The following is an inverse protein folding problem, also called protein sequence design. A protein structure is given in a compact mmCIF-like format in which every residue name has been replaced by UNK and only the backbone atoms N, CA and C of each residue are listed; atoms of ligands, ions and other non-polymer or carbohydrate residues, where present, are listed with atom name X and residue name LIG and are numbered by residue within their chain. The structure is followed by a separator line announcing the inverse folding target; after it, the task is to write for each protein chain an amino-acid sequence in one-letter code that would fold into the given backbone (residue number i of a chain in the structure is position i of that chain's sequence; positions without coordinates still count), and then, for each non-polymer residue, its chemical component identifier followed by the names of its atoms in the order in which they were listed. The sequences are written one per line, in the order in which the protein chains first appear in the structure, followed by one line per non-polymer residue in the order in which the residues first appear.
data_IF_597101101587
#
_entry.id   IF_597101101587
#
_cell.length_a   1.000
_cell.length_b   1.000
_cell.length_c   1.000
_cell.angle_alpha   90.00
_cell.angle_beta   90.00
_cell.angle_gamma   90.00
#
_symmetry.space_group_name_H-M   'P 1'
#
loop_
_entity.id
_entity.type
_entity.pdbx_description
1 polymer ?
#
# COMPACT_ATOMS: atom_id res chain seq x y z
N UNK A 1 -18.31 -35.76 -25.60
CA UNK A 1 -18.17 -34.60 -25.66
C UNK A 1 -17.31 -33.73 -24.34
N UNK A 2 -16.29 -33.31 -25.25
CA UNK A 2 -15.18 -32.64 -24.13
C UNK A 2 -15.32 -31.22 -23.92
N UNK A 3 -16.21 -30.78 -23.15
CA UNK A 3 -16.22 -29.45 -22.50
C UNK A 3 -14.58 -28.94 -22.00
N UNK A 4 -14.36 -28.66 -23.31
CA UNK A 4 -13.28 -27.25 -22.69
C UNK A 4 -13.35 -26.02 -21.91
N UNK A 5 -13.27 -26.71 -20.68
CA UNK A 5 -13.26 -25.12 -19.22
C UNK A 5 -12.55 -24.47 -20.20
N UNK A 6 -12.46 -22.94 -20.74
CA UNK A 6 -11.96 -22.27 -20.80
C UNK A 6 -11.93 -21.14 -19.78
N UNK A 7 -10.75 -21.74 -18.43
CA UNK A 7 -10.63 -20.60 -17.10
C UNK A 7 -9.64 -19.40 -17.56
N UNK A 8 -10.08 -18.85 -17.76
CA UNK A 8 -9.15 -17.29 -18.14
C UNK A 8 -8.11 -17.77 -16.68
N UNK A 9 -6.79 -17.18 -17.06
CA UNK A 9 -6.00 -17.51 -16.03
C UNK A 9 -5.97 -15.98 -15.58
N UNK A 10 -5.59 -16.05 -14.10
CA UNK A 10 -6.16 -15.20 -13.58
C UNK A 10 -4.86 -13.49 -13.77
N UNK A 11 -5.04 -12.95 -14.12
CA UNK A 11 -4.16 -11.72 -14.87
C UNK A 11 -3.37 -11.25 -12.96
N UNK A 12 -2.34 -11.71 -12.82
CA UNK A 12 -1.19 -11.52 -11.76
C UNK A 12 -1.48 -10.21 -11.12
N UNK A 13 -1.13 -9.80 -9.77
CA UNK A 13 -1.83 -8.39 -9.30
C UNK A 13 -0.09 -8.01 -9.62
N UNK A 14 0.41 -6.93 -10.41
CA UNK A 14 1.24 -6.30 -10.32
C UNK A 14 1.64 -6.35 -9.04
N UNK A 15 3.79 -6.45 -9.30
CA UNK A 15 4.21 -6.18 -7.90
C UNK A 15 4.39 -4.88 -7.34
N UNK A 16 4.06 -4.40 -6.12
CA UNK A 16 3.85 -3.25 -5.60
C UNK A 16 5.22 -2.81 -5.53
N UNK A 17 5.98 -1.87 -5.48
CA UNK A 17 7.46 -1.06 -5.53
C UNK A 17 7.46 -1.12 -4.07
N UNK A 18 8.68 -1.54 -3.30
CA UNK A 18 9.22 -1.07 -1.74
C UNK A 18 10.21 -0.53 -1.80
N UNK A 19 10.65 0.21 -0.45
CA UNK A 19 12.10 0.65 -0.69
C UNK A 19 13.08 0.27 -0.71
N UNK A 20 13.01 -1.46 -0.12
CA UNK A 20 14.26 -2.05 -0.76
C UNK A 20 14.51 -2.75 -2.15
N UNK A 21 13.02 -2.66 -3.24
CA UNK A 21 13.46 -2.87 -4.41
C UNK A 21 13.20 -1.72 -5.18
N UNK A 22 13.26 -0.57 -5.12
CA UNK A 22 13.75 0.51 -5.69
C UNK A 22 14.10 1.58 -5.09
N UNK A 23 15.47 1.88 -4.18
CA UNK A 23 16.28 2.64 -3.31
C UNK A 23 16.60 3.63 -4.25
N UNK A 24 16.75 3.78 -5.29
CA UNK A 24 16.80 5.34 -5.84
C UNK A 24 15.94 5.91 -6.08
N UNK A 25 14.32 5.63 -5.61
CA UNK A 25 13.60 6.42 -5.62
C UNK A 25 13.37 7.20 -4.63
N UNK A 26 13.31 8.88 -4.22
CA UNK A 26 13.32 9.47 -3.36
C UNK A 26 12.56 9.02 -2.19
N UNK A 27 13.13 8.62 -1.22
CA UNK A 27 12.11 8.24 0.28
C UNK A 27 11.57 9.65 0.46
N UNK A 28 12.06 10.82 0.30
CA UNK A 28 11.21 12.23 0.85
C UNK A 28 9.83 12.01 0.17
N UNK A 29 9.17 12.27 1.95
CA UNK A 29 8.20 12.06 1.89
C UNK A 29 7.34 13.02 2.85
N UNK A 30 6.55 14.02 2.59
CA UNK A 30 6.02 14.96 3.19
C UNK A 30 5.72 14.45 5.01
N UNK A 31 5.75 13.37 5.09
CA UNK A 31 6.05 12.54 6.73
C UNK A 31 7.10 12.53 7.06
N UNK A 32 8.22 12.25 6.12
CA UNK A 32 9.05 12.00 6.40
C UNK A 32 10.00 13.46 7.27
N UNK A 33 9.68 13.99 5.96
CA UNK A 33 10.00 15.91 6.44
C UNK A 33 9.49 16.64 7.46
N UNK A 34 8.54 16.11 8.05
CA UNK A 34 7.73 16.32 9.22
C UNK A 34 7.03 17.53 9.13
N UNK A 35 6.86 17.63 7.69
CA UNK A 35 5.77 18.52 7.08
C UNK A 35 3.90 18.28 7.44
N UNK A 36 3.69 17.01 7.49
CA UNK A 36 2.90 16.36 8.30
C UNK A 36 2.60 15.47 9.63
N UNK A 37 2.06 15.24 10.38
CA UNK A 37 1.81 14.94 11.60
C UNK A 37 0.73 13.53 11.21
N UNK A 38 1.21 12.50 12.33
CA UNK A 38 0.26 11.11 12.10
C UNK A 38 -1.30 11.07 12.12
N UNK A 39 -1.55 12.50 12.90
CA UNK A 39 -3.59 12.75 12.51
C UNK A 39 -3.54 13.17 11.50
N UNK A 40 -2.37 13.62 10.85
CA UNK A 40 -3.27 14.36 9.05
C UNK A 40 -3.13 13.00 7.87
N UNK A 41 -2.06 12.47 8.69
CA UNK A 41 -2.06 10.66 7.54
C UNK A 41 -3.28 10.17 7.83
N UNK A 42 -3.75 9.65 9.37
CA UNK A 42 -5.04 9.35 9.71
C UNK A 42 -6.56 9.92 9.05
N UNK A 43 -6.09 11.19 8.98
CA UNK A 43 -7.44 11.79 8.37
C UNK A 43 -7.45 11.96 6.70
N UNK A 44 -6.30 12.03 5.98
CA UNK A 44 -6.21 11.13 4.82
C UNK A 44 -6.48 9.99 4.09
N UNK A 45 -5.47 8.87 5.12
CA UNK A 45 -6.22 7.50 5.11
C UNK A 45 -7.61 7.16 4.89
N UNK A 46 -8.48 8.46 5.74
CA UNK A 46 -9.77 8.31 6.09
C UNK A 46 -10.60 8.81 5.06
N UNK A 47 -9.83 8.94 3.70
CA UNK A 47 -10.92 9.62 2.80
C UNK A 47 -10.62 8.43 1.63
N UNK A 48 -9.97 7.40 1.90
CA UNK A 48 -10.09 6.19 0.82
C UNK A 48 -9.07 6.93 -0.20
N UNK A 49 -7.90 6.96 -0.29
CA UNK A 49 -6.98 7.71 -1.47
C UNK A 49 -6.62 6.67 -2.92
N UNK A 50 -6.15 6.76 -3.63
CA UNK A 50 -5.54 6.13 -4.41
C UNK A 50 -3.99 5.57 -3.91
N UNK A 51 -3.84 4.39 -4.43
CA UNK A 51 -2.81 3.74 -3.80
C UNK A 51 -1.21 4.90 -4.04
N UNK A 52 -1.59 5.40 -5.36
CA UNK A 52 -0.11 6.52 -5.93
C UNK A 52 -0.37 7.88 -4.77
N UNK A 53 -1.54 8.07 -4.48
CA UNK A 53 -1.78 9.17 -3.23
C UNK A 53 -1.39 8.62 -2.06
N UNK A 54 -1.00 7.66 -1.45
CA UNK A 54 -0.90 6.95 -0.71
C UNK A 54 1.17 7.15 -1.34
N UNK A 55 1.39 6.32 -2.07
CA UNK A 55 2.87 7.05 -2.23
C UNK A 55 3.36 8.45 -1.92
N UNK A 56 2.68 9.24 -2.89
CA UNK A 56 3.40 10.73 -2.66
C UNK A 56 3.28 11.22 -1.65
N UNK A 57 2.62 11.11 -0.19
CA UNK A 57 1.97 11.00 0.88
C UNK A 57 3.08 10.54 1.77
N UNK A 58 3.52 9.38 1.65
CA UNK A 58 3.83 8.23 2.77
C UNK A 58 5.41 7.63 2.48
N UNK A 59 5.22 7.50 1.03
CA UNK A 59 6.98 7.27 0.68
C UNK A 59 6.06 5.97 -0.09
N UNK A 60 7.32 5.07 -0.32
CA UNK A 60 7.23 3.92 -0.49
C UNK A 60 7.06 2.73 0.60
N UNK A 61 6.33 1.83 0.88
CA UNK A 61 6.22 0.81 1.88
C UNK A 61 7.83 0.31 2.14
N UNK A 62 7.67 -0.22 3.07
CA UNK A 62 8.88 -0.96 3.82
C UNK A 62 8.81 -2.92 3.17
N UNK A 63 7.67 -3.25 3.14
CA UNK A 63 7.04 -4.46 2.85
C UNK A 63 5.94 -4.36 2.41
N UNK A 64 5.10 -5.19 1.20
CA UNK A 64 3.94 -5.89 1.14
C UNK A 64 3.46 -6.89 1.44
N UNK A 65 2.34 -7.78 1.75
CA UNK A 65 1.73 -8.43 1.90
C UNK A 65 0.54 -8.39 0.92
N UNK A 66 0.69 -9.28 -0.06
CA UNK A 66 -0.70 -9.90 -0.70
C UNK A 66 -1.75 -11.04 -0.20
N UNK A 67 -2.67 -10.59 -0.37
CA UNK A 67 -3.69 -11.76 0.40
C UNK A 67 -3.67 -13.00 -0.95
N UNK A 68 -4.06 -14.24 -0.30
CA UNK A 68 -3.69 -15.36 -0.86
C UNK A 68 -5.10 -15.49 -2.60
N UNK A 69 -6.25 -14.32 -2.00
CA UNK A 69 -7.08 -14.61 -2.75
C UNK A 69 -7.08 -12.99 -3.77
N UNK A 70 -5.55 -12.70 -3.63
CA UNK A 70 -5.48 -11.22 -4.25
C UNK A 70 -6.88 -10.55 -4.23
N UNK A 71 -7.84 -10.01 -3.31
CA UNK A 71 -8.52 -9.24 -3.14
C UNK A 71 -7.98 -7.98 -2.86
N UNK A 72 -6.94 -7.97 -1.62
CA UNK A 72 -6.03 -6.48 -1.33
C UNK A 72 -4.75 -7.38 -0.87
N UNK A 73 -4.11 -5.93 -0.51
CA UNK A 73 -2.86 -5.90 -0.59
C UNK A 73 -2.21 -5.10 0.87
N UNK A 74 -1.51 -5.53 2.02
CA UNK A 74 -1.42 -4.67 2.93
C UNK A 74 0.15 -4.02 2.78
N UNK A 75 -0.04 -2.57 2.82
CA UNK A 75 1.46 -1.99 2.67
C UNK A 75 1.93 -1.35 3.85
N UNK A 76 3.03 -2.25 4.55
CA UNK A 76 3.56 -1.99 5.45
C UNK A 76 4.64 -0.40 5.75
N UNK A 77 4.52 0.22 6.79
CA UNK A 77 5.08 1.67 7.07
C UNK A 77 5.84 1.30 8.17
N UNK A 78 7.39 1.38 8.47
CA UNK A 78 7.64 1.36 10.12
C UNK A 78 7.93 3.05 9.88
N UNK A 79 7.13 3.57 11.35
CA UNK A 79 7.47 4.84 11.90
C UNK A 79 8.53 4.51 13.40
N UNK A 80 9.93 5.09 13.05
CA UNK A 80 11.12 4.98 13.71
C UNK A 80 10.94 5.59 14.79
N UNK A 81 9.75 6.59 15.32
CA UNK A 81 9.83 7.19 16.47
C UNK A 81 8.48 6.76 17.23
N UNK A 82 7.90 5.46 16.63
CA UNK A 82 7.15 4.99 17.77
C UNK A 82 7.79 3.43 17.45
N UNK A 83 8.77 3.14 16.90
CA UNK A 83 9.11 1.73 17.18
C UNK A 83 8.54 1.12 16.88
N UNK A 84 6.81 0.99 15.43
CA UNK A 84 6.17 0.08 15.00
C UNK A 84 6.22 0.59 13.98
N UNK A 85 5.10 -0.75 13.48
CA UNK A 85 4.74 -0.84 12.03
C UNK A 85 3.22 -0.36 12.32
N UNK A 86 2.89 0.70 10.72
CA UNK A 86 1.46 1.10 10.63
C UNK A 86 1.02 0.52 9.30
N UNK A 87 0.01 -0.23 8.90
CA UNK A 87 -0.51 -0.81 7.92
C UNK A 87 -1.53 0.08 7.44
N UNK A 88 -1.59 0.39 5.79
CA UNK A 88 -2.40 0.67 4.90
C UNK A 88 -3.04 -0.46 4.26
N UNK A 89 -4.45 -1.18 4.13
CA UNK A 89 -4.87 -2.11 2.88
C UNK A 89 -5.52 -1.01 1.79
N UNK A 90 -5.17 -1.92 0.54
CA UNK A 90 -5.65 -1.28 -0.43
C UNK A 90 -5.73 -2.41 -1.09
N UNK A 91 -7.65 -2.44 -1.66
CA UNK A 91 -8.17 -3.17 -2.65
C UNK A 91 -7.83 -3.27 -4.01
N UNK A 92 -7.13 -4.40 -4.44
CA UNK A 92 -6.69 -4.22 -5.48
C UNK A 92 -7.51 -4.51 -6.43
N UNK A 93 -8.68 -4.15 -6.96
CA UNK A 93 -9.07 -3.95 -7.92
C UNK A 93 -9.56 -2.61 -8.34
N UNK A 94 -9.86 -2.16 -7.11
CA UNK A 94 -10.02 -0.26 -6.94
C UNK A 94 -8.79 0.37 -7.33
N UNK A 95 -7.96 0.45 -6.63
CA UNK A 95 -6.67 0.28 -6.40
C UNK A 95 -6.60 1.56 -5.38
N UNK A 96 -7.74 1.56 -4.30
CA UNK A 96 -8.15 1.99 -2.99
C UNK A 96 -7.88 1.74 -2.18
N UNK A 97 -7.42 2.71 -0.88
CA UNK A 97 -7.46 2.35 0.57
C UNK A 97 -8.83 1.79 0.83
N UNK A 98 -8.83 0.73 1.44
CA UNK A 98 -9.98 -0.30 2.12
C UNK A 98 -10.29 0.02 3.61
N UNK A 99 -9.06 -0.13 4.22
CA UNK A 99 -8.59 -0.23 5.64
C UNK A 99 -7.15 0.64 6.22
N UNK A 100 -7.15 0.67 7.56
CA UNK A 100 -5.70 0.70 7.45
C UNK A 100 -5.83 0.98 9.13
N UNK A 101 -4.32 0.67 9.62
CA UNK A 101 -3.92 0.99 11.28
C UNK A 101 -3.00 2.12 11.25
N UNK A 102 -3.09 2.94 11.99
CA UNK A 102 -1.96 4.03 11.78
C UNK A 102 -2.28 4.74 12.70
N UNK A 103 -1.63 5.02 13.75
CA UNK A 103 -1.60 5.52 15.26
C UNK A 103 -0.72 6.81 15.64
#
# INVERSE_FOLDING_TARGET
MIALSCSTTPVPVPETPTKISHPSLDMSSPLSEGIINQYDVWQFLKQKPEESEVFDLLGLPDSVWTSDDQKYKVLYYYVEFLDDYNSVEINVKSMTVNSFEWD
#
